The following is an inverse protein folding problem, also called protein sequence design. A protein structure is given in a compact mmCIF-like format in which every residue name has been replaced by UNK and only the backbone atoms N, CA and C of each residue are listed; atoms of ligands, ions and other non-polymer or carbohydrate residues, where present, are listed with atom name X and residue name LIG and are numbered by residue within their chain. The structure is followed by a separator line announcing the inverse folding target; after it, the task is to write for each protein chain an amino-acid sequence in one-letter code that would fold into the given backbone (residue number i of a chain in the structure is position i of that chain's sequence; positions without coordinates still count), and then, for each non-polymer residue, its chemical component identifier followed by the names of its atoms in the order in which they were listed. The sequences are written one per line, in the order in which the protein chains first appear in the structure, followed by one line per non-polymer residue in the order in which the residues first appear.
data_IF_599004588316
#
_entry.id   IF_599004588316
#
_cell.length_a   1.000
_cell.length_b   1.000
_cell.length_c   1.000
_cell.angle_alpha   90.00
_cell.angle_beta   90.00
_cell.angle_gamma   90.00
#
_symmetry.space_group_name_H-M   'P 1'
#
loop_
_entity.id
_entity.type
_entity.pdbx_description
1 polymer ?
#
# COMPACT_ATOMS: atom_id res chain seq x y z
N UNK A 1 -14.24 5.60 -2.75
CA UNK A 1 -12.71 5.70 -2.63
C UNK A 1 -12.19 6.47 -1.91
N UNK A 2 -11.37 7.27 -1.29
CA UNK A 2 -10.65 7.84 -0.70
C UNK A 2 -9.14 7.80 -1.41
N UNK A 3 -8.24 8.68 -1.83
CA UNK A 3 -6.76 8.44 -2.47
C UNK A 3 -5.99 9.64 -1.99
N UNK A 4 -5.07 8.99 -1.12
CA UNK A 4 -4.27 10.13 -0.66
C UNK A 4 -2.95 10.04 -1.50
N UNK A 5 -2.55 10.85 -1.96
CA UNK A 5 -0.87 10.71 -2.53
C UNK A 5 0.15 11.49 -1.45
N UNK A 6 1.32 10.78 -1.39
CA UNK A 6 2.22 11.35 -0.08
C UNK A 6 3.51 11.22 -1.41
N UNK A 7 3.80 12.75 -1.57
CA UNK A 7 5.12 13.14 -2.68
C UNK A 7 5.92 13.12 -1.18
N UNK A 8 6.91 12.37 -1.60
CA UNK A 8 8.18 12.64 -0.90
C UNK A 8 8.96 13.52 -0.70
N UNK A 9 9.62 13.92 -0.14
CA UNK A 9 11.13 14.34 -0.42
C UNK A 9 12.40 13.59 -0.36
N UNK A 10 13.46 14.04 -1.04
CA UNK A 10 14.76 13.49 -0.87
C UNK A 10 14.95 12.39 0.01
N UNK A 11 15.27 13.07 1.54
CA UNK A 11 15.46 12.13 2.63
C UNK A 11 14.29 10.86 2.72
N UNK A 12 13.07 11.53 2.20
CA UNK A 12 12.10 10.32 2.90
C UNK A 12 11.98 9.64 1.62
N UNK A 13 12.79 9.22 0.43
CA UNK A 13 12.57 8.85 -0.33
C UNK A 13 14.01 7.55 -0.14
N UNK A 14 14.78 8.17 0.19
CA UNK A 14 16.17 7.63 0.84
C UNK A 14 15.72 6.59 2.04
N UNK A 15 14.72 6.69 3.02
CA UNK A 15 14.76 5.88 3.77
C UNK A 15 13.16 5.45 3.45
N UNK A 16 13.09 4.84 2.27
CA UNK A 16 11.65 4.82 1.88
C UNK A 16 11.17 3.05 2.74
N UNK A 17 11.72 2.65 3.03
CA UNK A 17 11.53 1.36 3.91
C UNK A 17 10.71 1.91 4.91
N UNK A 18 11.64 2.83 6.04
CA UNK A 18 11.53 3.33 7.24
C UNK A 18 10.26 4.59 6.99
N UNK A 19 9.90 5.21 6.20
CA UNK A 19 8.68 5.83 5.58
C UNK A 19 7.52 4.79 5.71
N UNK A 20 7.43 3.65 4.79
CA UNK A 20 6.84 2.53 4.48
C UNK A 20 6.11 2.59 6.21
N UNK A 21 7.33 1.80 7.06
CA UNK A 21 6.65 1.48 8.39
C UNK A 21 6.12 2.33 8.95
N UNK A 22 6.30 3.28 8.84
CA UNK A 22 5.98 4.65 9.93
C UNK A 22 4.81 4.92 8.77
N UNK A 23 4.25 5.41 7.73
CA UNK A 23 3.31 5.19 7.56
C UNK A 23 1.93 4.31 7.61
N UNK A 24 2.45 3.05 7.61
CA UNK A 24 1.73 1.43 8.30
C UNK A 24 1.85 1.98 9.56
N UNK A 25 2.42 1.98 10.47
CA UNK A 25 2.09 2.32 12.15
C UNK A 25 1.07 3.07 12.10
N UNK A 26 1.44 4.60 11.06
CA UNK A 26 0.28 5.46 11.36
C UNK A 26 -1.03 4.95 11.00
N UNK A 27 -1.16 4.20 9.68
CA UNK A 27 -3.06 3.83 9.54
C UNK A 27 -3.48 2.65 10.63
N UNK A 28 -2.25 1.89 11.17
CA UNK A 28 -2.75 1.01 12.31
C UNK A 28 -3.66 1.77 13.85
N UNK A 29 -2.88 2.79 13.90
CA UNK A 29 -3.22 3.66 14.63
C UNK A 29 -4.46 4.42 14.69
N UNK A 30 -4.92 4.89 13.68
CA UNK A 30 -5.69 5.60 13.03
C UNK A 30 -6.88 4.85 12.68
N UNK A 31 -6.88 3.60 12.05
CA UNK A 31 -8.01 2.63 11.98
C UNK A 31 -7.88 0.82 12.28
N UNK A 32 -8.88 0.37 12.59
CA UNK A 32 -8.64 -1.01 12.78
C UNK A 32 -8.99 -1.47 12.00
N UNK A 33 -8.96 -1.58 10.43
CA UNK A 33 -8.86 -1.26 9.36
C UNK A 33 -7.46 -2.66 9.05
N UNK A 34 -7.70 -3.79 7.80
CA UNK A 34 -6.57 -4.35 7.51
C UNK A 34 -6.06 -3.14 6.58
N UNK A 35 -4.62 -3.49 6.05
CA UNK A 35 -3.57 -2.56 5.15
C UNK A 35 -3.12 -3.53 4.27
N UNK A 36 -3.37 -3.95 3.42
CA UNK A 36 -2.60 -4.23 2.11
C UNK A 36 -1.47 -3.38 1.33
N UNK A 37 -0.37 -4.05 1.82
CA UNK A 37 0.64 -3.02 1.25
C UNK A 37 1.08 -3.70 -0.32
N UNK A 38 0.68 -3.28 -1.85
CA UNK A 38 0.74 -3.38 -3.05
C UNK A 38 2.11 -3.69 -3.03
N UNK A 39 2.80 -4.71 -3.41
CA UNK A 39 4.56 -4.62 -3.59
C UNK A 39 4.39 -4.90 -5.08
N UNK A 40 5.08 -5.17 -6.39
CA UNK A 40 5.22 -5.88 -7.62
C UNK A 40 6.20 -7.49 -6.85
N UNK A 41 6.28 -7.61 -8.10
CA UNK A 41 7.55 -9.12 -7.97
C UNK A 41 9.07 -8.78 -8.06
N UNK A 42 9.22 -7.95 -6.59
CA UNK A 42 10.59 -7.38 -6.67
C UNK A 42 10.39 -8.22 -5.31
N UNK A 43 10.88 -9.16 -5.46
CA UNK A 43 11.86 -10.08 -4.28
C UNK A 43 13.05 -9.40 -3.13
N UNK A 44 13.72 -8.72 -3.37
CA UNK A 44 14.23 -7.79 -2.67
C UNK A 44 13.74 -6.80 -2.00
N UNK A 45 12.79 -5.65 -2.69
CA UNK A 45 11.55 -4.74 -1.98
C UNK A 45 11.01 -5.95 -1.16
N UNK A 46 10.18 -6.86 -1.36
CA UNK A 46 9.93 -7.57 -0.60
C UNK A 46 10.21 -7.66 0.60
N UNK A 47 11.40 -8.90 0.66
CA UNK A 47 12.24 -9.40 1.59
C UNK A 47 12.79 -8.18 2.40
N UNK A 48 13.26 -6.82 2.24
CA UNK A 48 13.61 -5.77 2.68
C UNK A 48 12.44 -5.30 3.76
N UNK A 49 11.51 -5.44 2.93
CA UNK A 49 10.39 -3.98 3.90
C UNK A 49 9.80 -5.04 4.71
N UNK A 50 9.82 -7.21 4.79
CA UNK A 50 9.33 -8.11 5.82
C UNK A 50 10.46 -7.38 6.79
N UNK A 51 11.75 -7.39 6.77
CA UNK A 51 12.51 -7.09 8.20
C UNK A 51 12.40 -5.98 8.73
N UNK A 52 11.92 -4.92 7.79
CA UNK A 52 11.95 -3.55 7.92
C UNK A 52 10.61 -3.46 9.38
N UNK A 53 9.60 -4.24 9.05
CA UNK A 53 8.02 -4.25 9.74
C UNK A 53 8.40 -4.80 11.35
N UNK A 54 9.86 -5.73 10.72
CA UNK A 54 9.94 -6.73 12.28
C UNK A 54 10.76 -5.82 12.73
N UNK A 55 11.75 -4.85 12.53
CA UNK A 55 12.74 -4.46 13.00
C UNK A 55 12.88 -2.54 13.62
N UNK A 56 11.80 -2.02 12.73
CA UNK A 56 11.40 -0.28 12.86
C UNK A 56 12.04 0.13 14.26
N UNK A 57 11.22 -0.03 15.45
CA UNK A 57 11.76 0.13 16.82
C UNK A 57 11.98 -0.90 17.76
N UNK A 58 12.92 -1.00 18.48
CA UNK A 58 13.00 -1.80 19.57
C UNK A 58 11.90 -2.50 20.03
N UNK A 59 10.64 -1.39 20.56
CA UNK A 59 9.36 -2.10 20.77
C UNK A 59 8.67 -1.99 20.09
N UNK A 60 8.53 -1.98 18.81
CA UNK A 60 7.24 -1.78 18.05
C UNK A 60 7.72 -2.57 17.46
N UNK A 61 6.44 -3.97 17.01
CA UNK A 61 6.49 -5.17 16.34
C UNK A 61 5.15 -4.92 15.45
N UNK A 62 5.38 -4.36 14.12
CA UNK A 62 4.00 -4.37 13.06
C UNK A 62 4.27 -5.84 12.54
N UNK A 63 2.54 -6.37 13.33
CA UNK A 63 2.26 -7.71 12.66
C UNK A 63 1.74 -7.70 11.08
N UNK A 64 2.71 -8.68 10.55
CA UNK A 64 2.24 -8.99 9.05
C UNK A 64 2.43 -10.12 8.32
N UNK A 65 1.79 -10.33 7.21
CA UNK A 65 1.67 -11.39 6.45
C UNK A 65 1.55 -11.39 4.96
N UNK A 66 3.05 -12.65 4.33
CA UNK A 66 2.48 -12.59 2.88
C UNK A 66 1.19 -13.39 2.64
N UNK A 67 0.64 -12.95 1.54
CA UNK A 67 -0.23 -13.58 1.19
C UNK A 67 0.16 -14.20 -0.45
N UNK A 68 0.54 -15.99 -0.05
CA UNK A 68 0.42 -16.98 -1.05
C UNK A 68 -0.43 -17.10 -2.14
N UNK A 69 -1.49 -17.32 -2.11
CA UNK A 69 -2.61 -17.39 -2.94
C UNK A 69 -3.92 -16.54 -3.48
N UNK A 70 -3.70 -16.03 -4.84
CA UNK A 70 -5.23 -14.74 -4.87
C UNK A 70 -6.34 -15.23 -4.73
N UNK A 71 -7.09 -16.27 -4.46
CA UNK A 71 -8.08 -17.17 -3.86
C UNK A 71 -8.02 -16.91 -2.48
N UNK A 72 -7.25 -16.47 -1.48
CA UNK A 72 -7.21 -16.33 -0.45
C UNK A 72 -8.63 -15.73 0.01
N UNK A 73 -9.51 -16.35 0.53
CA UNK A 73 -10.64 -15.69 1.21
C UNK A 73 -10.47 -15.17 2.23
N UNK A 74 -10.36 -13.65 2.50
CA UNK A 74 -9.19 -13.16 3.54
C UNK A 74 -10.48 -12.69 4.56
N UNK A 75 -11.59 -13.28 4.80
CA UNK A 75 -12.61 -13.12 5.41
C UNK A 75 -13.11 -14.30 6.61
N UNK A 76 -12.39 -15.45 6.01
CA UNK A 76 -12.56 -16.69 6.83
C UNK A 76 -11.41 -17.20 7.44
N UNK A 77 -10.43 -16.52 7.70
CA UNK A 77 -8.75 -16.82 7.91
C UNK A 77 -8.57 -15.75 9.02
N UNK A 78 -8.03 -16.47 10.70
CA UNK A 78 -6.98 -14.98 11.07
C UNK A 78 -6.10 -14.70 10.70
N UNK A 79 -6.30 -13.27 9.81
CA UNK A 79 -4.55 -12.68 9.17
C UNK A 79 -4.08 -11.39 9.99
N UNK A 80 -2.97 -11.80 9.75
CA UNK A 80 -2.54 -10.80 10.17
C UNK A 80 -3.21 -9.11 10.31
N UNK A 81 -3.10 -7.93 10.61
CA UNK A 81 -3.59 -6.58 10.30
C UNK A 81 -2.73 -5.78 9.44
N UNK A 82 -1.74 -6.11 9.12
CA UNK A 82 -0.97 -5.74 7.72
C UNK A 82 -0.52 -7.11 6.68
N UNK A 83 -1.29 -6.68 5.55
CA UNK A 83 -1.06 -7.71 4.75
C UNK A 83 -0.02 -7.33 3.21
N UNK A 84 1.31 -8.13 2.90
CA UNK A 84 1.79 -7.86 1.55
C UNK A 84 1.43 -9.10 0.74
N UNK A 85 0.95 -7.89 -0.47
CA UNK A 85 0.91 -9.20 -1.88
C UNK A 85 1.46 -8.61 -3.18
N UNK A 86 1.29 -9.37 -3.95
CA UNK A 86 1.51 -8.36 -5.69
C UNK A 86 0.25 -8.43 -6.01
N UNK A 87 -1.01 -8.82 -5.28
CA UNK A 87 -2.30 -8.84 -6.10
C UNK A 87 -3.19 -8.42 -5.01
N UNK A 88 -3.97 -8.09 -5.30
CA UNK A 88 -5.41 -7.84 -4.55
C UNK A 88 -6.42 -8.87 -3.99
N UNK A 89 -6.31 -9.22 -2.84
CA UNK A 89 -7.02 -10.76 -2.09
C UNK A 89 -9.16 -10.30 -2.75
N UNK A 90 -9.43 -11.46 -3.04
CA UNK A 90 -10.72 -11.09 -3.08
C UNK A 90 -11.54 -11.11 -1.76
N UNK A 91 -12.79 -10.37 -2.34
CA UNK A 91 -14.10 -9.61 -0.95
C UNK A 91 -12.93 -8.83 -0.44
N UNK A 92 -11.81 -8.20 -0.69
CA UNK A 92 -10.40 -7.27 0.10
C UNK A 92 -11.45 -5.84 0.63
N UNK A 93 -11.82 -5.77 1.76
CA UNK A 93 -12.32 -4.44 2.46
C UNK A 93 -11.21 -3.80 3.46
N UNK A 94 -10.57 -3.17 3.21
CA UNK A 94 -9.65 -2.20 3.80
C UNK A 94 -9.04 -0.91 3.46
N UNK A 95 -7.58 -0.76 4.11
CA UNK A 95 -6.98 0.44 3.48
C UNK A 95 -5.93 -0.20 2.26
N UNK A 96 -5.22 0.18 1.61
CA UNK A 96 -3.81 -0.18 0.24
C UNK A 96 -2.23 0.72 0.29
N UNK A 97 -1.86 0.69 0.76
CA UNK A 97 -0.78 1.26 0.72
C UNK A 97 0.04 0.38 -0.89
N UNK A 98 0.00 1.09 -1.59
CA UNK A 98 0.47 0.98 -3.14
C UNK A 98 1.92 1.42 -3.66
N UNK A 99 3.02 0.45 -3.26
CA UNK A 99 4.30 0.47 -3.73
C UNK A 99 4.57 0.59 -5.07
N UNK A 100 3.18 0.44 -6.19
CA UNK A 100 3.74 0.18 -7.87
C UNK A 100 3.45 1.13 -8.72
N UNK A 101 3.94 0.91 -9.67
CA UNK A 101 3.53 1.82 -10.63
C UNK A 101 2.02 1.86 -11.58
N UNK A 102 1.40 0.78 -11.17
CA UNK A 102 -0.44 0.87 -11.87
C UNK A 102 -0.71 1.70 -10.71
N UNK A 103 -2.17 1.97 -11.17
CA UNK A 103 -3.22 2.11 -10.00
C UNK A 103 -3.70 1.26 -10.00
N UNK A 104 -4.49 1.39 -8.46
CA UNK A 104 -5.02 0.19 -7.87
C UNK A 104 -6.53 -0.25 -8.12
N UNK A 105 -6.94 0.04 -9.14
CA UNK A 105 -8.14 -0.18 -9.98
C UNK A 105 -7.33 -1.11 -10.57
N UNK A 106 -6.22 -1.43 -11.31
CA UNK A 106 -5.45 -2.62 -12.00
C UNK A 106 -5.50 -4.23 -11.55
N UNK A 107 -4.96 -3.77 -9.83
CA UNK A 107 -5.46 -4.82 -9.09
C UNK A 107 -6.73 -5.36 -8.68
N UNK A 108 -7.63 -4.21 -8.97
CA UNK A 108 -9.32 -4.67 -8.08
C UNK A 108 -9.87 -5.08 -9.07
N UNK A 109 -9.46 -4.97 -10.59
CA UNK A 109 -10.46 -5.45 -12.11
C UNK A 109 -9.60 -7.15 -12.69
N UNK A 110 -8.48 -7.28 -11.66
CA UNK A 110 -7.99 -8.82 -11.49
C UNK A 110 -8.62 -9.50 -10.23
N UNK A 111 -9.47 -9.36 -9.81
CA UNK A 111 -9.92 -10.08 -8.40
C UNK A 111 -11.66 -9.77 -8.56
N UNK A 112 -11.83 -10.37 -7.59
CA UNK A 112 -13.60 -10.50 -7.01
C UNK A 112 -13.62 -9.84 -5.97
N UNK A 113 -14.88 -8.79 -6.34
CA UNK A 113 -15.06 -8.19 -5.34
C UNK A 113 -14.67 -7.31 -3.94
N UNK A 114 -13.43 -7.01 -4.34
CA UNK A 114 -12.30 -5.87 -3.86
C UNK A 114 -12.97 -4.72 -3.67
N UNK A 115 -13.65 -4.06 -2.82
CA UNK A 115 -13.55 -2.78 -2.43
C UNK A 115 -12.77 -1.74 -1.31
N UNK A 116 -11.84 -1.66 -1.66
CA UNK A 116 -10.69 -0.65 -0.93
C UNK A 116 -11.62 0.61 -0.40
N UNK A 117 -11.47 0.56 0.47
CA UNK A 117 -11.86 1.81 1.61
C UNK A 117 -11.09 3.31 1.41
N UNK A 118 -9.59 3.10 1.37
CA UNK A 118 -8.82 4.36 1.29
C UNK A 118 -7.27 3.55 0.56
N UNK A 119 -6.96 4.55 -0.45
CA UNK A 119 -5.52 4.46 -0.97
C UNK A 119 -4.42 5.12 -0.69
N UNK A 120 -3.39 4.82 -0.52
CA UNK A 120 -2.16 5.56 -0.03
C UNK A 120 -1.04 5.37 -1.28
N UNK A 121 -0.94 6.37 -1.84
CA UNK A 121 -0.22 6.35 -3.35
C UNK A 121 1.16 7.29 -2.67
N UNK A 122 2.51 6.33 -2.63
CA UNK A 122 3.44 6.94 -3.15
C UNK A 122 4.05 7.73 -3.84
N UNK A 123 4.65 8.68 -4.40
CA UNK A 123 5.39 9.40 -5.45
C UNK A 123 6.58 9.76 -4.91
N UNK A 124 8.14 9.04 -4.75
CA UNK A 124 8.80 9.62 -5.00
C UNK A 124 9.32 10.79 -5.92
N UNK A 125 10.50 11.96 -5.53
CA UNK A 125 10.70 12.96 -6.49
C UNK A 125 11.74 12.84 -7.26
N UNK A 126 11.82 11.13 -7.46
CA UNK A 126 12.09 11.29 -9.38
C UNK A 126 11.36 11.47 -10.29
N UNK A 127 11.85 11.46 -11.39
CA UNK A 127 11.01 12.03 -12.68
C UNK A 127 9.87 10.60 -13.36
N UNK A 128 10.56 9.41 -13.19
CA UNK A 128 9.81 8.50 -13.50
C UNK A 128 8.78 7.96 -12.64
N UNK A 129 8.75 8.58 -11.25
CA UNK A 129 7.78 8.15 -10.59
C UNK A 129 6.79 9.50 -10.02
N UNK A 130 7.21 10.60 -10.36
CA UNK A 130 5.85 11.24 -10.59
C UNK A 130 5.08 11.85 -12.15
N UNK A 131 6.11 11.18 -12.93
CA UNK A 131 5.22 10.71 -13.94
C UNK A 131 4.16 9.38 -13.70
N UNK A 132 4.43 8.86 -12.87
CA UNK A 132 3.46 7.44 -13.12
C UNK A 132 2.55 8.33 -11.74
N UNK A 133 3.04 9.14 -11.19
CA UNK A 133 2.31 9.77 -9.94
C UNK A 133 1.07 10.45 -10.80
N UNK A 134 1.28 11.08 -11.66
CA UNK A 134 0.78 12.11 -12.64
C UNK A 134 -0.61 11.19 -13.53
N UNK A 135 0.00 9.63 -14.07
CA UNK A 135 -0.97 9.21 -14.83
C UNK A 135 -1.80 7.79 -13.44
N UNK A 136 -1.72 7.83 -12.34
CA UNK A 136 -2.19 7.45 -11.14
C UNK A 136 -3.30 8.16 -10.93
N UNK A 137 -2.69 9.55 -10.83
CA UNK A 137 -3.86 10.44 -10.42
C UNK A 137 -4.85 10.94 -11.46
N UNK A 138 -4.72 10.82 -12.67
CA UNK A 138 -5.40 11.18 -13.72
C UNK A 138 -6.79 9.54 -13.83
N UNK A 139 -6.44 8.63 -13.64
CA UNK A 139 -6.68 7.60 -13.68
C UNK A 139 -7.74 7.86 -12.84
N UNK A 140 -7.72 8.17 -11.18
CA UNK A 140 -8.88 8.30 -10.07
C UNK A 140 -9.17 9.33 -10.35
N UNK A 141 -8.93 10.33 -11.07
CA UNK A 141 -9.99 11.91 -11.23
C UNK A 141 -10.92 10.93 -12.01
N UNK A 142 -10.75 10.67 -13.58
CA UNK A 142 -11.73 10.07 -14.46
C UNK A 142 -12.69 9.10 -13.36
N UNK A 143 -12.09 8.35 -12.40
CA UNK A 143 -13.21 7.76 -11.92
C UNK A 143 -14.28 8.15 -10.56
N UNK A 144 -13.66 9.42 -10.33
CA UNK A 144 -14.52 10.35 -9.75
C UNK A 144 -14.45 9.84 -7.93
N UNK A 145 -13.54 9.39 -7.98
CA UNK A 145 -12.10 9.41 -6.46
C UNK A 145 -12.45 10.47 -5.56
N UNK A 146 -12.11 10.47 -4.42
CA UNK A 146 -12.10 11.83 -3.30
C UNK A 146 -10.07 11.89 -3.68
N UNK A 147 -9.37 12.70 -3.92
CA UNK A 147 -8.14 13.00 -4.03
C UNK A 147 -7.90 13.81 -3.21
N UNK A 148 -6.96 13.63 -2.85
CA UNK A 148 -5.94 13.99 -1.44
C UNK A 148 -4.32 14.71 -1.96
N UNK A 149 -3.32 15.43 -1.99
CA UNK A 149 -1.99 15.38 -2.02
C UNK A 149 -1.56 15.80 -0.54
N UNK A 150 -0.28 15.60 -0.17
CA UNK A 150 0.78 15.91 0.87
C UNK A 150 1.85 15.78 0.53
N UNK A 151 2.50 16.65 0.79
CA UNK A 151 4.33 17.01 0.68
C UNK A 151 4.72 16.41 2.14
N UNK A 152 5.50 15.54 2.19
CA UNK A 152 6.32 15.05 3.32
C UNK A 152 7.57 14.14 2.97
#
# INVERSE_FOLDING_TARGET
MKISFYVLSESKAQDFLGFICQLTQTALNKSTQSLLILIEDDAALLSALNEALWTQEATSFIPHQYLLDADTDINHKTLAPILLSSYMPANFKGMVLNTTIYPVNTFMAATNNAQPTRVLELIKPDATSVQEGRHKYKSYQQLGYELTHFNV
#
